data_IF_466718728966
#
_entry.id   IF_466718728966
#
_cell.length_a   1.000
_cell.length_b   1.000
_cell.length_c   1.000
_cell.angle_alpha   90.00
_cell.angle_beta   90.00
_cell.angle_gamma   90.00
#
_symmetry.space_group_name_H-M   'P 1'
#
loop_
_entity.id
_entity.type
_entity.pdbx_description
1 polymer ?
#
# COMPACT_ATOMS: atom_id res chain seq x y z
N UNK A 1 2.88 -17.85 -3.69
CA UNK A 1 1.62 -18.14 -2.37
C UNK A 1 2.99 -17.02 -0.76
N UNK A 2 2.57 -16.15 -0.41
CA UNK A 2 3.17 -15.32 0.46
C UNK A 2 3.62 -16.73 1.62
N UNK A 3 4.93 -16.32 2.06
CA UNK A 3 5.45 -17.53 3.17
C UNK A 3 4.30 -16.86 4.62
N UNK A 4 3.76 -18.02 5.49
CA UNK A 4 2.96 -18.32 6.54
C UNK A 4 4.16 -16.73 7.58
N UNK A 5 5.46 -17.14 7.73
CA UNK A 5 5.87 -16.35 8.96
C UNK A 5 5.79 -14.99 8.30
N UNK A 6 5.79 -14.81 7.24
CA UNK A 6 6.23 -13.19 6.42
C UNK A 6 4.44 -12.16 6.40
N UNK A 7 3.63 -13.24 6.43
CA UNK A 7 2.19 -12.73 5.84
C UNK A 7 1.70 -12.59 7.77
N UNK A 8 2.16 -13.49 8.70
CA UNK A 8 1.56 -13.45 10.26
C UNK A 8 2.13 -11.97 10.91
N UNK A 9 3.75 -11.53 10.19
CA UNK A 9 4.27 -10.65 10.71
C UNK A 9 3.84 -8.91 9.87
N UNK A 10 3.24 -9.29 8.67
CA UNK A 10 2.59 -8.13 8.13
C UNK A 10 1.08 -8.37 8.78
N UNK A 11 0.62 -9.07 9.34
CA UNK A 11 -0.61 -9.01 9.97
C UNK A 11 -0.52 -8.27 11.13
N UNK A 12 0.48 -8.87 11.89
CA UNK A 12 0.32 -8.42 13.02
C UNK A 12 0.96 -6.63 13.29
N UNK A 13 2.27 -6.64 12.61
CA UNK A 13 2.38 -5.18 12.22
C UNK A 13 0.67 -4.07 12.20
N UNK A 14 0.33 -4.70 10.89
CA UNK A 14 -1.26 -3.53 10.71
C UNK A 14 -2.65 -3.74 11.59
N UNK A 15 -1.65 -4.61 12.96
CA UNK A 15 -3.38 -4.39 13.97
C UNK A 15 -4.41 -5.68 13.25
N UNK A 16 -4.12 -6.73 12.26
CA UNK A 16 -5.42 -7.28 11.71
C UNK A 16 -6.02 -6.93 11.12
N UNK A 17 -5.97 -5.06 10.83
CA UNK A 17 -6.45 -4.15 10.30
C UNK A 17 -6.83 -4.02 8.57
N UNK A 18 -8.20 -4.23 7.76
CA UNK A 18 -7.59 -4.12 6.44
C UNK A 18 -7.12 -2.37 6.68
N UNK A 19 -6.02 -2.29 5.55
CA UNK A 19 -5.52 -1.10 5.14
C UNK A 19 -6.10 -0.72 4.04
N UNK A 20 -6.69 -1.28 2.89
CA UNK A 20 -7.01 -0.80 2.25
C UNK A 20 -8.18 -0.14 1.85
N UNK A 21 -9.18 -0.15 2.85
CA UNK A 21 -10.42 0.48 3.19
C UNK A 21 -11.67 0.73 2.35
N UNK A 22 -11.62 0.15 1.63
CA UNK A 22 -12.54 0.36 0.48
C UNK A 22 -14.15 0.63 0.84
N UNK A 23 -15.14 1.32 -0.27
CA UNK A 23 -16.41 0.62 0.05
C UNK A 23 -16.79 -0.57 0.30
N UNK A 24 -17.63 -1.33 1.40
CA UNK A 24 -17.79 -2.56 1.69
C UNK A 24 -16.45 -3.03 2.24
N UNK A 25 -15.53 -2.46 2.82
CA UNK A 25 -14.42 -3.13 3.46
C UNK A 25 -15.17 -4.15 5.31
N UNK A 26 -14.90 -5.14 5.11
CA UNK A 26 -14.78 -5.89 6.47
C UNK A 26 -13.76 -5.79 7.70
N UNK A 27 -13.00 -4.85 7.19
CA UNK A 27 -12.30 -3.68 8.37
C UNK A 27 -11.46 -5.11 8.79
N UNK A 28 -11.16 -6.03 8.91
CA UNK A 28 -10.53 -7.44 9.37
C UNK A 28 -9.35 -7.70 8.40
N UNK A 29 -8.32 -7.54 8.92
CA UNK A 29 -6.88 -8.33 7.39
C UNK A 29 -6.70 -9.35 7.70
N UNK A 30 -7.08 -10.67 6.64
CA UNK A 30 -6.85 -12.18 7.01
C UNK A 30 -5.92 -12.27 5.99
N UNK A 31 -5.57 -11.72 5.23
CA UNK A 31 -4.69 -11.56 3.92
C UNK A 31 -3.82 -10.47 4.12
N UNK A 32 -2.77 -10.95 3.11
CA UNK A 32 -1.68 -9.53 2.84
C UNK A 32 -2.14 -9.58 1.19
N UNK A 33 -1.74 -7.93 1.10
CA UNK A 33 -1.82 -7.38 -0.12
C UNK A 33 -0.44 -7.14 -0.95
N UNK A 34 -0.33 -7.20 -2.14
CA UNK A 34 0.99 -6.48 -2.52
C UNK A 34 0.66 -4.99 -3.20
N UNK A 35 1.91 -3.90 -2.52
CA UNK A 35 2.08 -2.85 -2.88
C UNK A 35 2.63 -2.76 -4.23
N UNK A 36 3.49 -3.52 -4.68
CA UNK A 36 3.62 -3.77 -6.23
C UNK A 36 3.52 -4.96 -6.58
N UNK A 37 2.27 -5.35 -7.15
CA UNK A 37 2.12 -6.85 -7.73
C UNK A 37 3.13 -7.69 -8.62
N UNK A 38 2.92 -8.86 -8.32
CA UNK A 38 3.89 -10.18 -9.02
C UNK A 38 4.05 -10.02 -10.16
N UNK A 39 3.05 -8.93 -11.24
CA UNK A 39 3.45 -10.17 -12.44
C UNK A 39 2.37 -11.18 -12.81
N UNK A 40 2.55 -11.66 -14.05
CA UNK A 40 2.59 -12.82 -14.97
C UNK A 40 3.85 -13.24 -14.60
N UNK A 41 3.55 -14.71 -14.08
CA UNK A 41 4.80 -15.41 -13.32
C UNK A 41 5.16 -15.28 -11.90
N UNK A 42 4.36 -14.64 -11.11
CA UNK A 42 4.85 -14.58 -9.65
C UNK A 42 6.33 -14.81 -8.97
N UNK A 43 7.20 -13.83 -9.08
CA UNK A 43 8.34 -13.83 -8.64
C UNK A 43 8.47 -13.90 -7.29
N UNK A 44 8.71 -14.75 -6.09
CA UNK A 44 9.36 -14.85 -5.05
C UNK A 44 9.95 -13.65 -4.22
N UNK A 45 10.40 -12.79 -4.83
CA UNK A 45 11.17 -11.34 -4.54
C UNK A 45 10.47 -10.52 -4.09
N UNK A 46 9.61 -10.30 -4.39
CA UNK A 46 8.55 -9.24 -4.18
C UNK A 46 7.25 -10.00 -2.45
N UNK A 47 7.47 -10.87 -2.23
CA UNK A 47 7.21 -11.61 -0.72
C UNK A 47 7.92 -11.26 0.69
N UNK A 48 8.05 -9.79 0.63
CA UNK A 48 8.97 -9.10 1.85
C UNK A 48 7.68 -8.09 2.51
N UNK A 49 7.85 -8.35 3.40
CA UNK A 49 6.58 -7.56 4.39
C UNK A 49 6.75 -5.73 4.27
N UNK A 50 7.84 -5.09 3.63
CA UNK A 50 8.38 -3.67 3.30
C UNK A 50 7.04 -3.58 1.49
N UNK A 51 6.88 -4.75 1.22
CA UNK A 51 6.02 -4.58 0.24
C UNK A 51 4.61 -4.94 0.31
N UNK A 52 4.12 -5.41 1.35
CA UNK A 52 3.11 -5.97 2.07
C UNK A 52 2.08 -5.09 2.91
N UNK A 53 0.96 -5.18 3.04
CA UNK A 53 -0.09 -4.65 3.84
C UNK A 53 -1.05 -5.60 3.82
N UNK A 54 -1.62 -5.54 5.48
CA UNK A 54 -3.33 -6.50 5.29
C UNK A 54 -4.16 -6.03 5.43
N UNK A 55 -4.79 -7.39 4.32
CA UNK A 55 -6.30 -6.99 3.85
C UNK A 55 -7.30 -7.77 4.14
N UNK A 56 -8.38 -7.41 3.98
CA UNK A 56 -9.67 -8.39 4.17
C UNK A 56 -9.80 -8.75 2.67
N UNK A 57 -10.45 -9.98 2.25
CA UNK A 57 -10.24 -10.89 1.15
C UNK A 57 -11.20 -9.66 -0.20
N UNK A 58 -12.04 -9.18 0.63
CA UNK A 58 -13.24 -7.92 -0.11
C UNK A 58 -12.25 -6.65 -0.98
N UNK A 59 -11.53 -6.33 -0.31
CA UNK A 59 -10.98 -5.23 -0.92
C UNK A 59 -9.70 -5.73 -1.34
N UNK A 60 -8.66 -6.36 -1.16
CA UNK A 60 -7.98 -7.36 -1.78
C UNK A 60 -8.40 -7.52 -3.36
N UNK A 61 -9.46 -8.85 -3.09
CA UNK A 61 -10.01 -8.54 -4.80
C UNK A 61 -11.08 -7.41 -5.50
N UNK A 62 -11.39 -6.19 -4.77
CA UNK A 62 -11.63 -5.22 -5.62
C UNK A 62 -10.23 -4.14 -5.93
N UNK A 63 -9.41 -4.43 -5.51
CA UNK A 63 -7.92 -3.73 -5.57
C UNK A 63 -7.88 -4.25 -7.27
N UNK A 64 -7.87 -5.32 -8.02
CA UNK A 64 -7.62 -5.66 -8.92
C UNK A 64 -8.63 -5.42 -10.29
N UNK A 65 -9.77 -5.92 -9.83
CA UNK A 65 -11.28 -5.75 -10.74
C UNK A 65 -11.93 -4.14 -10.59
N UNK A 66 -11.44 -3.09 -9.63
CA UNK A 66 -12.39 -1.66 -9.44
C UNK A 66 -11.04 -0.40 -10.41
N UNK A 67 -11.53 0.26 -11.00
CA UNK A 67 -10.15 0.74 -11.44
C UNK A 67 -10.23 2.02 -10.79
N UNK A 68 -11.52 2.75 -10.57
CA UNK A 68 -11.46 4.04 -9.28
C UNK A 68 -10.39 3.41 -7.90
N UNK A 69 -10.94 1.93 -6.98
CA UNK A 69 -10.16 1.69 -6.21
C UNK A 69 -9.05 1.47 -6.36
N UNK A 70 -8.19 1.09 -7.51
CA UNK A 70 -7.01 1.31 -7.97
C UNK A 70 -6.49 2.56 -7.53
N UNK A 71 -6.50 3.37 -8.36
CA UNK A 71 -6.12 4.59 -8.31
C UNK A 71 -6.15 4.93 -6.86
N UNK A 72 -7.55 5.08 -6.20
CA UNK A 72 -6.98 5.24 -4.94
C UNK A 72 -5.75 4.75 -4.03
N UNK A 73 -5.81 3.56 -4.29
CA UNK A 73 -4.74 2.80 -3.79
C UNK A 73 -3.50 3.50 -3.77
N UNK A 74 -3.27 3.65 -5.20
CA UNK A 74 -2.46 4.31 -5.91
C UNK A 74 -1.54 5.87 -5.23
N UNK A 75 -3.09 6.59 -4.73
CA UNK A 75 -2.92 7.62 -4.13
C UNK A 75 -2.33 7.68 -2.32
N UNK A 76 -2.45 6.36 -1.99
CA UNK A 76 -2.40 6.46 -0.53
C UNK A 76 -0.93 5.48 -0.71
N UNK A 77 -0.05 5.52 -1.69
CA UNK A 77 1.10 4.38 -1.89
C UNK A 77 0.79 2.94 -1.42
N UNK A 78 -0.53 2.49 -1.29
CA UNK A 78 -1.03 0.71 -1.17
C UNK A 78 -0.65 0.25 -2.76
N UNK A 79 -0.76 1.03 -3.75
CA UNK A 79 -0.47 0.63 -5.46
C UNK A 79 0.74 1.26 -5.98
N UNK A 80 1.96 0.57 -6.30
CA UNK A 80 3.28 0.50 -6.72
C UNK A 80 3.28 0.42 -8.32
N UNK A 81 3.55 1.31 -9.14
CA UNK A 81 3.79 0.81 -10.49
C UNK A 81 5.26 -0.10 -10.43
N UNK A 82 4.80 -1.35 -11.09
CA UNK A 82 6.21 -1.67 -11.73
C UNK A 82 7.36 -1.26 -12.01
N UNK A 83 8.15 -1.48 -11.65
CA UNK A 83 9.75 -0.80 -12.14
C UNK A 83 10.36 -1.92 -13.21
N UNK A 84 11.75 -2.11 -13.71
CA UNK A 84 12.05 -2.94 -14.82
C UNK A 84 13.17 -4.09 -13.51
N UNK A 85 13.13 -3.93 -12.56
CA UNK A 85 13.67 -5.10 -11.35
C UNK A 85 13.50 -5.13 -10.06
N UNK A 86 13.50 -6.26 -9.81
CA UNK A 86 13.10 -6.53 -8.28
C UNK A 86 13.81 -5.39 -7.09
N UNK A 87 14.99 -5.34 -7.19
CA UNK A 87 15.65 -4.34 -6.34
C UNK A 87 15.10 -2.49 -6.52
N UNK A 88 14.53 -2.51 -7.62
CA UNK A 88 14.00 -0.99 -7.55
C UNK A 88 12.65 -1.08 -6.94
N UNK A 89 11.99 -1.87 -7.12
CA UNK A 89 10.35 -2.50 -6.60
C UNK A 89 10.66 -2.35 -5.62
N UNK A 90 11.61 -3.04 -4.59
CA UNK A 90 11.57 -3.03 -3.47
C UNK A 90 12.14 -1.80 -2.49
N UNK A 91 13.22 -0.93 -3.66
CA UNK A 91 13.67 0.57 -2.50
C UNK A 91 12.18 1.32 -2.54
N UNK A 92 11.24 0.95 -3.99
CA UNK A 92 10.28 2.10 -4.38
C UNK A 92 9.10 1.83 -2.86
N UNK A 93 8.84 -0.01 -2.63
CA UNK A 93 8.32 -0.15 -1.39
C UNK A 93 8.83 0.37 0.21
N UNK A 94 9.76 0.78 -0.17
CA UNK A 94 10.35 1.11 0.88
C UNK A 94 10.29 2.38 1.08
N UNK A 95 10.47 3.49 0.05
CA UNK A 95 10.55 4.70 0.08
C UNK A 95 9.14 5.45 -0.23
N UNK A 96 8.36 4.88 -0.66
CA UNK A 96 7.08 5.28 -0.72
C UNK A 96 6.00 5.33 0.20
N UNK A 97 5.48 5.76 1.10
CA UNK A 97 4.60 6.30 2.39
C UNK A 97 3.18 5.69 1.81
N UNK A 98 2.91 4.90 2.97
CA UNK A 98 1.51 4.40 3.04
C UNK A 98 0.30 5.05 4.02
N UNK A 99 -0.70 5.55 3.64
CA UNK A 99 -1.93 6.16 4.23
C UNK A 99 -2.56 4.89 4.84
N UNK A 100 -2.59 5.04 6.09
CA UNK A 100 -4.03 4.05 6.73
C UNK A 100 -5.06 4.60 6.51
N UNK A 101 -5.63 3.87 7.11
CA UNK A 101 -7.30 4.48 6.73
C UNK A 101 -7.71 5.55 7.91
N UNK A 102 -7.16 5.89 8.99
CA UNK A 102 -7.18 6.88 9.82
C UNK A 102 -6.57 8.58 9.31
N UNK A 103 -6.19 8.05 8.34
CA UNK A 103 -5.40 9.14 7.43
C UNK A 103 -3.89 9.60 7.90
N UNK A 104 -3.62 8.82 8.92
CA UNK A 104 -1.91 8.64 8.93
C UNK A 104 -1.08 7.85 7.86
N UNK A 105 0.36 8.48 7.24
CA UNK A 105 1.36 8.57 7.18
C UNK A 105 2.42 7.49 7.30
N UNK A 106 2.82 6.99 7.07
CA UNK A 106 3.65 5.77 7.29
C UNK A 106 4.53 5.24 6.90
N UNK A 107 5.98 4.85 6.86
CA UNK A 107 6.96 3.98 6.37
C UNK A 107 7.00 2.53 6.79
N UNK A 108 7.35 1.76 5.66
CA UNK A 108 7.07 0.66 5.70
C UNK A 108 8.41 0.07 6.01
N UNK A 109 8.77 -0.91 7.00
CA UNK A 109 10.59 -1.21 7.01
C UNK A 109 10.42 -2.85 6.98
N UNK A 110 10.14 -3.29 7.87
CA UNK A 110 9.65 -4.95 8.30
C UNK A 110 8.44 -4.97 8.77
N UNK A 111 8.38 -5.93 10.00
CA UNK A 111 7.55 -6.09 10.69
C UNK A 111 7.30 -4.68 11.81
N UNK A 112 7.92 -3.55 11.28
CA UNK A 112 6.99 -2.42 12.09
C UNK A 112 6.73 -1.26 10.96
N UNK A 113 5.90 -0.11 11.55
CA UNK A 113 5.87 1.04 10.70
C UNK A 113 6.23 2.45 11.53
N UNK A 114 6.71 3.51 10.39
CA UNK A 114 6.99 4.32 11.45
C UNK A 114 5.99 5.27 10.89
N UNK A 115 4.95 5.96 12.21
CA UNK A 115 4.49 7.41 12.02
C UNK A 115 5.18 8.75 11.19
N UNK A 116 5.17 8.83 10.04
CA UNK A 116 5.62 10.31 9.51
C UNK A 116 4.99 11.73 10.41
N UNK A 117 5.24 12.35 10.33
CA UNK A 117 5.59 13.67 10.69
C UNK A 117 4.37 14.33 9.68
N UNK A 118 4.07 15.43 9.49
CA UNK A 118 3.12 16.19 8.58
C UNK A 118 3.84 16.57 7.22
N UNK A 119 5.16 17.32 7.90
CA UNK A 119 5.74 17.94 6.55
C UNK A 119 6.84 16.67 6.23
N UNK A 120 7.27 15.73 6.70
CA UNK A 120 7.81 14.65 6.04
C UNK A 120 7.01 13.48 5.43
N UNK A 121 5.48 13.35 5.66
CA UNK A 121 4.12 12.95 4.42
C UNK A 121 4.65 14.24 3.12
N UNK A 122 4.22 15.13 3.40
CA UNK A 122 4.03 16.24 2.59
C UNK A 122 4.88 16.12 1.47
N UNK A 123 6.31 15.94 1.68
CA UNK A 123 7.64 15.80 1.17
C UNK A 123 7.52 14.43 0.34
N UNK A 124 7.44 13.85 1.11
CA UNK A 124 7.27 11.99 0.42
C UNK A 124 6.61 11.48 -0.53
N UNK A 125 5.12 12.47 -0.63
CA UNK A 125 4.46 11.84 -0.86
C UNK A 125 4.34 13.07 -2.56
N UNK A 126 4.48 14.35 -2.56
CA UNK A 126 4.67 14.98 -3.78
C UNK A 126 6.44 14.43 -4.21
N UNK A 127 7.41 14.09 -3.52
CA UNK A 127 8.98 13.17 -4.44
C UNK A 127 8.36 11.75 -5.24
N UNK A 128 7.05 11.86 -4.69
CA UNK A 128 6.74 10.25 -5.27
C UNK A 128 5.42 10.33 -6.02
N UNK A 129 4.80 11.53 -6.39
CA UNK A 129 3.72 12.05 -7.13
C UNK A 129 2.64 11.22 -6.54
N UNK A 130 2.37 10.97 -5.33
CA UNK A 130 1.58 10.31 -4.44
C UNK A 130 0.12 11.49 -4.76
N UNK A 131 0.10 12.59 -4.44
CA UNK A 131 -0.48 13.61 -4.10
C UNK A 131 -0.53 14.13 -5.30
N UNK A 132 -1.53 14.84 -6.25
CA UNK A 132 -2.00 15.33 -7.36
C UNK A 132 -3.03 15.01 -8.02
N UNK A 133 -4.23 15.46 -8.19
CA UNK A 133 -4.65 16.51 -7.82
C UNK A 133 -6.41 16.60 -7.85
N UNK A 134 -7.01 16.77 -6.89
CA UNK A 134 -8.30 17.46 -7.21
C UNK A 134 -8.00 19.27 -7.51
N UNK A 135 -7.74 19.61 -8.71
CA UNK A 135 -8.28 20.88 -8.80
C UNK A 135 -10.07 20.97 -8.77
N UNK A 136 -10.33 21.14 -7.64
CA UNK A 136 -11.50 22.06 -7.36
C UNK A 136 -11.70 23.50 -8.58
N UNK A 137 -12.19 22.82 -9.41
CA UNK A 137 -12.14 24.23 -10.08
C UNK A 137 -13.23 25.40 -9.50
N UNK A 138 -12.62 25.80 -8.76
CA UNK A 138 -13.41 26.95 -8.14
C UNK A 138 -13.09 27.82 -8.64
N UNK A 139 -14.59 28.95 -9.35
CA UNK A 139 -14.08 30.09 -10.39
C UNK A 139 -14.25 30.24 -11.28
N UNK A 140 -15.32 30.24 -11.90
CA UNK A 140 -16.58 31.35 -11.42
C UNK A 140 -17.92 31.38 -12.42
#
# INVERSE_FOLDING_TARGET
MIPAKVGKAVLDRDNHRCVLASFGCVWVGTVCDHRVGRGIGGGRGLDVPVNLVAACGVCNGLKESDTPFARECARRGLRIRRSHTTTQDLENAANIPVQYPDGTWWTLTSTTRCLLRADQAEELTTRHGLVGGYTTKGGT
#
